data_IF_715824846841
#
_entry.id   IF_715824846841
#
_cell.length_a   1.000
_cell.length_b   1.000
_cell.length_c   1.000
_cell.angle_alpha   90.00
_cell.angle_beta   90.00
_cell.angle_gamma   90.00
#
_symmetry.space_group_name_H-M   'P 1'
#
loop_
_entity.id
_entity.type
_entity.pdbx_description
1 polymer ?
#
# COMPACT_ATOMS: atom_id res chain seq x y z
N UNK A 1 -4.82 -22.99 -22.54
CA UNK A 1 -5.02 -22.55 -21.15
C UNK A 1 -4.81 -20.84 -20.89
N UNK A 2 -3.73 -20.21 -21.49
CA UNK A 2 -3.67 -18.88 -21.33
C UNK A 2 -3.84 -18.10 -22.67
N UNK A 3 -4.24 -18.81 -23.65
CA UNK A 3 -5.24 -17.61 -24.92
C UNK A 3 -6.87 -18.14 -24.32
N UNK A 4 -7.20 -18.98 -23.99
CA UNK A 4 -8.45 -19.07 -23.08
C UNK A 4 -8.75 -18.61 -22.22
N UNK A 5 -7.77 -18.10 -21.34
CA UNK A 5 -7.85 -17.40 -19.87
C UNK A 5 -7.93 -15.67 -20.14
N UNK A 6 -7.03 -15.77 -21.49
CA UNK A 6 -7.12 -13.94 -21.85
C UNK A 6 -8.64 -14.14 -22.89
N UNK A 7 -8.92 -14.99 -23.25
CA UNK A 7 -10.72 -14.39 -24.05
C UNK A 7 -11.35 -14.62 -23.13
N UNK A 8 -11.31 -15.22 -21.64
CA UNK A 8 -12.23 -15.18 -20.69
C UNK A 8 -12.26 -13.35 -19.98
N UNK A 9 -11.12 -12.29 -20.57
CA UNK A 9 -11.27 -10.95 -19.87
C UNK A 9 -10.14 -10.98 -19.07
N UNK A 10 -8.95 -12.13 -18.89
CA UNK A 10 -7.44 -11.73 -17.87
C UNK A 10 -6.82 -10.64 -19.09
N UNK A 11 -6.33 -9.69 -18.50
CA UNK A 11 -5.19 -9.14 -18.69
C UNK A 11 -3.89 -9.58 -18.97
N UNK A 12 -3.29 -9.21 -19.97
CA UNK A 12 -1.77 -9.38 -20.18
C UNK A 12 -0.84 -10.09 -18.85
N UNK A 13 -0.93 -8.71 -17.96
CA UNK A 13 -0.34 -9.37 -17.38
C UNK A 13 -0.36 -10.21 -15.88
N UNK A 14 -1.74 -10.85 -16.03
CA UNK A 14 -2.37 -11.77 -14.90
C UNK A 14 -2.01 -13.20 -15.52
N UNK A 15 -2.08 -13.52 -17.32
CA UNK A 15 -1.41 -14.19 -18.18
C UNK A 15 -0.25 -14.52 -17.81
N UNK A 16 0.43 -13.32 -17.81
CA UNK A 16 2.29 -13.90 -17.41
C UNK A 16 2.73 -14.38 -16.03
N UNK A 17 1.83 -13.82 -15.58
CA UNK A 17 1.46 -14.78 -13.72
C UNK A 17 1.61 -16.14 -13.88
N UNK A 18 0.27 -16.43 -14.23
CA UNK A 18 0.50 -17.76 -14.69
C UNK A 18 1.45 -18.33 -15.74
N UNK A 19 1.93 -17.92 -16.17
CA UNK A 19 2.79 -18.38 -17.32
C UNK A 19 4.62 -19.01 -16.57
N UNK A 20 4.64 -17.55 -15.85
CA UNK A 20 5.42 -17.45 -14.43
C UNK A 20 5.57 -18.92 -13.68
N UNK A 21 4.21 -19.15 -13.27
CA UNK A 21 3.87 -20.21 -12.09
C UNK A 21 4.36 -21.64 -12.91
N UNK A 22 3.92 -21.39 -14.41
CA UNK A 22 3.56 -22.82 -14.99
C UNK A 22 5.08 -22.81 -15.41
N UNK A 23 6.32 -22.18 -15.55
CA UNK A 23 7.44 -22.48 -16.22
C UNK A 23 7.92 -22.89 -14.82
N UNK A 24 7.89 -22.19 -13.20
CA UNK A 24 8.95 -22.72 -12.72
C UNK A 24 8.41 -24.03 -12.12
N UNK A 25 6.90 -24.72 -12.11
CA UNK A 25 6.10 -25.97 -12.16
C UNK A 25 7.15 -26.93 -13.25
N UNK A 26 7.25 -26.53 -14.16
CA UNK A 26 8.06 -27.12 -15.08
C UNK A 26 9.46 -27.57 -15.15
N UNK A 27 10.05 -26.78 -14.69
CA UNK A 27 11.37 -26.40 -14.27
C UNK A 27 11.66 -27.47 -12.92
N UNK A 28 11.18 -27.43 -12.01
CA UNK A 28 10.68 -28.18 -10.55
C UNK A 28 10.83 -29.49 -11.21
N UNK A 29 9.27 -30.01 -12.26
CA UNK A 29 8.63 -31.31 -12.69
C UNK A 29 9.92 -31.90 -13.55
N UNK A 30 10.99 -31.41 -14.43
CA UNK A 30 11.29 -32.02 -15.15
C UNK A 30 12.62 -32.73 -14.09
N UNK A 31 12.71 -32.15 -12.70
CA UNK A 31 14.28 -32.69 -12.12
C UNK A 31 13.65 -34.01 -11.42
N UNK A 32 12.51 -34.36 -11.23
CA UNK A 32 11.91 -35.53 -10.92
C UNK A 32 10.82 -36.26 -11.86
N UNK A 33 10.90 -36.01 -13.32
CA UNK A 33 10.12 -36.90 -14.03
C UNK A 33 10.96 -36.24 -15.58
N UNK A 34 12.28 -37.16 -15.91
CA UNK A 34 12.90 -37.03 -16.75
C UNK A 34 11.78 -37.47 -18.22
N UNK A 35 10.79 -38.51 -18.27
CA UNK A 35 10.29 -38.99 -18.95
C UNK A 35 9.18 -37.80 -19.44
N UNK A 36 9.19 -36.70 -18.48
CA UNK A 36 8.40 -36.06 -19.66
C UNK A 36 9.57 -34.33 -19.66
N UNK A 37 10.69 -34.64 -19.88
CA UNK A 37 11.50 -33.41 -20.19
C UNK A 37 10.96 -32.66 -21.55
N UNK A 38 10.56 -33.29 -22.97
CA UNK A 38 10.62 -32.69 -24.05
C UNK A 38 9.45 -31.72 -23.58
N UNK A 39 7.88 -32.28 -23.14
CA UNK A 39 6.76 -31.32 -23.50
C UNK A 39 6.97 -30.31 -22.22
N UNK A 40 7.46 -30.63 -21.52
CA UNK A 40 7.74 -29.06 -20.30
C UNK A 40 8.73 -28.45 -20.76
N UNK A 41 9.90 -28.77 -21.01
CA UNK A 41 10.89 -28.00 -22.42
C UNK A 41 9.86 -26.73 -22.90
N UNK A 42 8.93 -27.34 -23.58
CA UNK A 42 8.17 -26.72 -24.50
C UNK A 42 7.84 -25.47 -23.58
N UNK A 43 6.93 -25.43 -22.29
CA UNK A 43 6.24 -24.65 -21.34
C UNK A 43 7.30 -23.92 -21.38
N UNK A 44 8.58 -23.78 -21.12
CA UNK A 44 9.71 -23.13 -20.39
C UNK A 44 10.39 -22.26 -21.57
N UNK A 45 10.20 -22.76 -23.06
CA UNK A 45 10.08 -21.63 -24.04
C UNK A 45 9.10 -20.90 -24.63
N UNK A 46 7.97 -20.85 -24.08
CA UNK A 46 6.61 -19.84 -24.10
C UNK A 46 7.01 -18.54 -23.53
N UNK A 47 7.04 -17.42 -25.00
CA UNK A 47 7.34 -15.90 -23.98
C UNK A 47 6.37 -15.44 -23.66
N UNK A 48 6.40 -14.62 -22.56
CA UNK A 48 5.93 -13.82 -22.10
C UNK A 48 5.53 -12.61 -22.80
N UNK A 49 4.08 -11.90 -23.27
CA UNK A 49 3.76 -10.96 -23.90
C UNK A 49 3.97 -9.36 -23.09
N UNK A 50 4.55 -8.61 -23.92
CA UNK A 50 4.69 -7.46 -23.96
C UNK A 50 3.04 -6.63 -23.64
N UNK A 51 3.15 -6.42 -21.93
CA UNK A 51 2.08 -5.43 -21.86
C UNK A 51 2.05 -4.03 -21.91
N UNK A 52 1.19 -3.49 -22.52
CA UNK A 52 1.66 -1.57 -22.99
C UNK A 52 1.52 -1.28 -21.03
N UNK A 53 2.28 -0.38 -21.18
CA UNK A 53 2.41 0.43 -19.90
C UNK A 53 1.36 1.77 -20.27
N UNK A 54 0.47 1.01 -18.70
CA UNK A 54 -0.59 1.74 -18.32
C UNK A 54 0.06 3.17 -18.29
N UNK A 55 -0.51 4.39 -18.67
CA UNK A 55 -0.47 5.74 -18.37
C UNK A 55 -0.87 5.79 -17.12
N UNK A 56 0.21 6.70 -16.18
CA UNK A 56 0.18 6.67 -14.58
C UNK A 56 -0.25 8.16 -14.53
N UNK A 57 -1.91 8.44 -13.54
CA UNK A 57 -2.36 9.41 -13.53
C UNK A 57 -2.07 9.57 -12.32
N UNK A 58 -1.36 10.75 -11.91
CA UNK A 58 -1.29 11.38 -11.06
C UNK A 58 -2.16 12.57 -10.15
N UNK A 59 -2.29 12.99 -8.96
CA UNK A 59 -3.28 14.25 -8.66
C UNK A 59 -2.09 15.18 -8.77
N UNK A 60 -3.00 16.59 -9.33
CA UNK A 60 -2.46 17.54 -9.17
C UNK A 60 -1.89 18.18 -7.78
N UNK A 61 -1.14 19.11 -7.25
CA UNK A 61 -1.20 19.91 -5.88
C UNK A 61 -2.38 20.17 -5.47
N UNK A 62 -2.97 20.81 -5.71
CA UNK A 62 -4.42 21.08 -5.75
C UNK A 62 -5.78 20.21 -5.34
N UNK A 63 -5.41 18.97 -6.21
CA UNK A 63 -6.34 17.96 -5.96
C UNK A 63 -5.74 17.09 -5.02
N UNK A 64 -4.80 16.98 -4.57
CA UNK A 64 -4.13 16.40 -3.33
C UNK A 64 -4.27 17.66 -2.16
N UNK A 65 -3.90 18.97 -2.14
CA UNK A 65 -4.61 19.46 -1.15
C UNK A 65 -6.21 19.28 -0.85
N UNK A 66 -6.47 18.88 -1.66
CA UNK A 66 -8.27 18.71 -1.49
C UNK A 66 -8.82 17.82 -1.17
N UNK A 67 -7.80 16.34 -1.38
CA UNK A 67 -7.92 15.41 -0.69
C UNK A 67 -7.28 15.31 0.49
N UNK A 68 -6.10 15.88 0.62
CA UNK A 68 -5.49 15.86 2.27
C UNK A 68 -6.54 16.49 3.22
N UNK A 69 -7.73 17.58 2.72
CA UNK A 69 -8.32 18.89 3.49
C UNK A 69 -9.37 18.32 3.48
N UNK A 70 -10.15 16.96 2.94
CA UNK A 70 -11.43 16.48 3.10
C UNK A 70 -12.10 15.87 4.11
N UNK A 71 -11.40 15.04 4.99
CA UNK A 71 -11.87 14.64 6.23
C UNK A 71 -12.30 15.65 7.27
N UNK A 72 -13.00 15.51 7.65
CA UNK A 72 -13.74 16.27 9.25
C UNK A 72 -12.63 16.59 9.95
N UNK A 73 -11.82 16.76 10.56
CA UNK A 73 -10.90 17.30 11.61
C UNK A 73 -11.63 17.16 13.09
N UNK A 74 -13.14 17.56 13.23
CA UNK A 74 -14.02 17.89 14.26
C UNK A 74 -14.54 16.27 14.88
N UNK A 75 -14.50 15.21 14.39
CA UNK A 75 -14.80 14.06 13.99
C UNK A 75 -13.45 12.74 14.27
N UNK A 76 -13.46 12.01 15.53
CA UNK A 76 -12.23 11.15 15.67
C UNK A 76 -12.09 10.51 14.45
N UNK A 77 -12.82 10.27 13.27
CA UNK A 77 -12.90 9.13 12.20
C UNK A 77 -12.38 9.63 11.57
N UNK A 78 -12.25 11.25 11.52
CA UNK A 78 -12.21 12.06 10.28
C UNK A 78 -10.31 12.67 10.50
N UNK A 79 -10.48 13.03 11.75
CA UNK A 79 -8.60 12.80 12.45
C UNK A 79 -7.81 12.16 12.12
N UNK A 80 -8.59 10.59 12.05
CA UNK A 80 -7.70 9.88 11.92
C UNK A 80 -6.94 9.89 10.91
N UNK A 81 -8.34 9.67 9.81
CA UNK A 81 -8.23 9.71 8.12
C UNK A 81 -7.36 10.56 7.41
N UNK A 82 -7.31 11.97 7.99
CA UNK A 82 -5.99 12.99 7.92
C UNK A 82 -5.05 12.83 8.45
N UNK A 83 -4.77 11.92 9.21
CA UNK A 83 -3.59 11.50 9.64
C UNK A 83 -2.99 10.35 8.80
N UNK A 84 -3.81 9.65 8.66
CA UNK A 84 -3.67 8.91 7.53
C UNK A 84 -2.91 9.38 5.73
N UNK A 85 -3.91 10.17 5.44
CA UNK A 85 -3.51 11.17 4.02
C UNK A 85 -2.88 11.78 4.02
N UNK A 86 -2.51 12.63 5.20
CA UNK A 86 -0.99 13.58 5.42
C UNK A 86 0.33 12.59 5.49
N UNK A 87 0.31 11.18 6.26
CA UNK A 87 1.12 10.91 6.53
C UNK A 87 1.88 9.77 5.30
N UNK A 88 0.87 9.41 4.72
CA UNK A 88 0.72 8.82 3.52
C UNK A 88 1.96 9.89 1.96
N UNK A 89 1.39 10.81 2.08
CA UNK A 89 1.75 12.15 1.03
C UNK A 89 2.94 12.61 1.82
N UNK A 90 3.65 12.63 3.00
CA UNK A 90 4.45 13.53 3.17
C UNK A 90 6.01 12.54 3.78
N UNK A 91 5.39 11.21 4.39
CA UNK A 91 6.68 10.34 4.42
C UNK A 91 6.85 9.32 2.80
N UNK A 92 5.54 9.08 2.25
CA UNK A 92 5.77 8.42 0.89
C UNK A 92 5.91 7.01 1.37
N UNK A 93 5.32 6.95 1.93
CA UNK A 93 5.52 5.19 3.03
C UNK A 93 4.41 4.59 1.81
N UNK A 94 5.04 3.04 1.89
CA UNK A 94 4.18 2.17 1.42
C UNK A 94 2.67 2.07 2.44
N UNK A 95 1.72 1.54 1.64
CA UNK A 95 0.30 1.74 2.33
C UNK A 95 0.88 0.38 3.60
N UNK A 96 1.52 -0.37 3.80
CA UNK A 96 1.95 -1.92 4.34
C UNK A 96 2.48 -1.45 5.72
N UNK A 97 3.42 -0.23 5.36
CA UNK A 97 4.73 0.78 6.24
C UNK A 97 3.31 1.55 7.05
N UNK A 98 2.45 2.10 6.74
CA UNK A 98 1.63 3.30 7.75
C UNK A 98 0.79 2.18 7.91
N UNK A 99 0.67 0.87 8.12
CA UNK A 99 -0.62 0.06 8.94
C UNK A 99 0.50 -0.75 9.64
N UNK A 100 1.69 -0.57 9.64
CA UNK A 100 2.85 -1.14 10.91
C UNK A 100 3.64 -0.08 11.57
N UNK A 101 3.23 0.88 11.15
CA UNK A 101 3.71 1.86 12.41
C UNK A 101 3.32 2.27 13.48
N UNK A 102 4.35 1.79 14.43
CA UNK A 102 3.96 2.42 16.36
C UNK A 102 4.51 3.63 16.34
N UNK A 103 3.75 3.27 17.72
CA UNK A 103 4.09 5.08 18.34
C UNK A 103 5.54 4.59 18.41
N UNK A 104 6.25 3.88 19.17
CA UNK A 104 7.75 4.13 19.28
C UNK A 104 8.49 4.66 17.79
N UNK A 105 7.69 4.38 16.94
CA UNK A 105 8.23 4.34 15.44
C UNK A 105 8.24 6.02 14.95
N UNK A 106 7.59 6.67 16.06
CA UNK A 106 7.51 8.50 15.85
C UNK A 106 8.54 8.92 16.45
N UNK A 107 9.26 10.03 16.04
CA UNK A 107 9.89 10.65 16.96
C UNK A 107 9.47 12.04 16.36
N UNK A 108 9.03 12.78 17.41
CA UNK A 108 8.90 14.60 17.50
C UNK A 108 9.24 15.28 18.28
N UNK A 109 10.48 15.25 18.18
CA UNK A 109 11.74 15.82 18.69
C UNK A 109 11.99 17.25 17.45
N UNK A 110 13.11 17.61 18.03
CA UNK A 110 13.80 19.03 16.75
C UNK A 110 13.71 18.64 15.64
N UNK A 111 13.85 17.59 15.35
CA UNK A 111 13.38 17.08 14.01
C UNK A 111 12.36 16.16 13.81
N UNK A 112 11.12 16.21 13.32
CA UNK A 112 9.90 14.97 13.50
C UNK A 112 10.86 13.84 12.41
N UNK A 113 10.55 12.73 12.99
CA UNK A 113 10.90 10.99 11.93
C UNK A 113 9.79 10.48 12.16
N UNK A 114 9.57 9.14 11.39
CA UNK A 114 9.00 8.32 11.40
C UNK A 114 9.80 7.44 10.97
N UNK A 115 9.89 6.18 11.88
CA UNK A 115 10.73 4.85 10.69
C UNK A 115 9.60 4.20 10.64
N UNK A 116 10.36 3.49 9.30
CA UNK A 116 9.13 2.77 8.38
C UNK A 116 10.29 1.13 8.10
N UNK A 117 9.43 0.24 8.36
CA UNK A 117 9.55 -0.90 8.33
C UNK A 117 9.41 -1.82 6.66
N UNK A 118 10.25 -1.78 5.85
CA UNK A 118 10.67 -2.49 4.55
C UNK A 118 10.87 -3.63 4.60
N UNK A 119 10.48 -3.97 2.78
CA UNK A 119 10.55 -5.44 2.60
C UNK A 119 11.90 -5.72 2.84
N UNK A 120 11.99 -7.26 3.26
CA UNK A 120 13.21 -7.65 3.97
C UNK A 120 14.06 -7.22 5.25
N UNK A 121 13.09 -7.00 5.82
CA UNK A 121 13.18 -6.16 7.58
C UNK A 121 13.73 -5.89 7.48
N UNK A 122 14.10 -4.73 6.34
CA UNK A 122 15.05 -3.27 6.30
C UNK A 122 14.11 -1.87 6.57
N UNK A 123 15.05 -1.08 7.42
CA UNK A 123 14.21 -0.15 8.19
C UNK A 123 14.65 1.21 7.51
N UNK A 124 14.02 2.21 7.37
CA UNK A 124 14.47 3.28 6.81
C UNK A 124 13.78 4.43 7.83
N UNK A 125 14.50 5.72 7.97
CA UNK A 125 13.70 6.65 9.02
C UNK A 125 13.39 8.38 8.37
N UNK A 126 12.34 8.44 7.69
CA UNK A 126 12.01 9.67 6.62
C UNK A 126 11.68 10.87 7.65
N UNK A 127 11.85 11.53 7.66
CA UNK A 127 11.71 13.13 7.98
C UNK A 127 10.23 13.68 7.21
N UNK A 128 9.48 14.21 8.79
CA UNK A 128 7.84 14.76 8.12
C UNK A 128 8.29 16.26 8.77
N UNK A 129 7.49 16.64 8.13
CA UNK A 129 7.04 18.29 7.98
C UNK A 129 6.19 18.45 9.34
N UNK A 130 7.15 19.80 10.00
CA UNK A 130 6.63 20.44 11.30
C UNK A 130 5.49 20.04 11.20
N UNK A 131 3.88 20.71 10.24
CA UNK A 131 2.58 21.03 10.18
C UNK A 131 2.25 19.22 10.50
N UNK A 132 2.83 18.20 9.79
CA UNK A 132 2.48 16.81 9.72
C UNK A 132 2.94 15.94 11.47
N UNK A 133 4.14 16.54 11.76
CA UNK A 133 4.44 16.46 13.19
C UNK A 133 3.43 16.71 14.42
N UNK A 134 2.59 17.90 14.12
CA UNK A 134 1.84 18.44 14.78
C UNK A 134 0.40 18.20 14.84
N UNK A 135 0.08 17.32 13.21
CA UNK A 135 -1.04 16.74 13.43
C UNK A 135 -1.15 15.13 14.18
N UNK A 136 0.19 14.30 14.01
CA UNK A 136 0.13 13.34 14.94
C UNK A 136 0.34 13.56 15.86
N UNK A 137 1.04 14.25 16.69
CA UNK A 137 1.18 14.77 18.22
C UNK A 137 -0.43 15.19 18.99
N UNK A 138 -1.25 15.74 17.88
CA UNK A 138 -2.54 16.09 18.31
C UNK A 138 -3.46 14.98 18.39
N UNK A 139 -3.08 13.96 17.51
CA UNK A 139 -3.87 13.20 17.33
C UNK A 139 -3.31 12.29 18.32
N UNK A 140 -2.53 11.80 19.12
CA UNK A 140 -1.77 10.92 19.85
C UNK A 140 -2.29 11.24 21.53
N UNK A 141 -2.56 12.96 21.94
CA UNK A 141 -2.94 13.67 22.69
C UNK A 141 -4.44 13.47 22.91
N UNK A 142 -5.09 13.52 22.10
CA UNK A 142 -6.64 13.42 22.04
C UNK A 142 -7.67 12.05 22.13
N UNK A 143 -6.39 10.86 20.98
CA UNK A 143 -7.28 9.87 21.01
C UNK A 143 -6.33 8.70 21.36
N UNK A 144 -4.98 8.90 21.47
CA UNK A 144 -4.23 7.51 21.69
C UNK A 144 -3.23 8.04 22.67
N UNK A 145 -4.15 8.96 24.12
CA UNK A 145 -3.67 9.34 25.32
C UNK A 145 -2.82 8.00 25.87
N UNK A 146 -3.54 6.72 26.34
CA UNK A 146 -3.00 5.59 27.01
C UNK A 146 -2.50 4.45 25.80
N UNK A 147 -2.14 5.14 24.68
CA UNK A 147 -1.38 4.10 24.04
C UNK A 147 0.02 4.09 23.81
N UNK A 148 0.80 2.47 24.20
CA UNK A 148 2.05 2.56 24.15
C UNK A 148 2.46 2.72 23.43
N UNK A 149 4.46 2.56 23.57
CA UNK A 149 5.02 2.65 22.15
C UNK A 149 5.08 1.17 21.35
N UNK A 150 4.73 0.64 21.80
CA UNK A 150 4.42 -1.21 21.01
C UNK A 150 2.96 -1.48 20.07
N UNK A 151 2.51 -0.43 20.29
CA UNK A 151 0.59 -0.28 20.22
C UNK A 151 0.99 0.36 18.77
N UNK A 152 0.17 -0.08 17.69
CA UNK A 152 -0.07 0.09 16.25
C UNK A 152 -0.42 2.18 16.24
N UNK A 153 0.22 2.68 15.35
CA UNK A 153 -0.15 4.29 15.59
C UNK A 153 -1.69 4.53 14.96
N UNK A 154 -1.66 3.68 14.25
CA UNK A 154 -3.16 3.84 13.14
C UNK A 154 -4.71 2.49 13.94
N UNK A 155 -5.46 2.25 14.38
CA UNK A 155 -6.24 1.92 14.68
C UNK A 155 -7.47 1.54 13.35
N UNK A 156 -7.87 0.67 13.74
CA UNK A 156 -9.44 0.31 13.30
C UNK A 156 -10.37 0.69 13.98
N UNK A 157 -11.64 0.50 14.24
CA UNK A 157 -12.90 1.23 14.77
C UNK A 157 -13.22 0.40 15.84
N UNK A 158 -12.25 -1.22 16.11
CA UNK A 158 -12.24 -2.04 16.98
C UNK A 158 -11.11 -1.80 17.53
N UNK A 159 -10.40 -0.89 17.51
CA UNK A 159 -9.06 -0.43 18.61
C UNK A 159 -7.67 -1.36 17.83
N UNK A 160 -8.44 -2.62 16.66
CA UNK A 160 -7.06 -3.60 16.24
C UNK A 160 -6.24 -2.60 14.90
N UNK A 161 -4.96 -2.95 14.76
CA UNK A 161 -4.19 -2.75 13.63
C UNK A 161 -5.07 -2.39 12.17
N UNK A 162 -5.23 -1.13 12.15
CA UNK A 162 -5.30 -0.81 10.28
C UNK A 162 -4.80 -2.10 9.32
N UNK A 163 -5.78 -3.00 8.38
CA UNK A 163 -5.27 -3.35 6.97
C UNK A 163 -4.84 -2.28 6.03
N UNK A 164 -4.61 -3.02 4.76
CA UNK A 164 -4.44 -2.20 3.68
C UNK A 164 -5.62 -2.04 2.78
N UNK A 165 -6.56 -3.02 3.02
CA UNK A 165 -8.40 -2.94 2.59
C UNK A 165 -8.69 -1.78 3.37
N UNK A 166 -9.00 -1.62 4.79
CA UNK A 166 -9.17 -0.58 5.31
C UNK A 166 -8.39 0.95 5.00
N UNK A 167 -7.29 1.10 4.64
CA UNK A 167 -6.43 2.19 4.08
C UNK A 167 -7.12 2.79 2.66
N UNK A 168 -7.21 1.70 1.53
CA UNK A 168 -7.82 1.54 0.44
C UNK A 168 -8.88 2.10 0.48
N UNK A 169 -9.81 2.29 1.36
CA UNK A 169 -11.41 1.96 1.58
C UNK A 169 -11.19 3.96 1.72
N UNK A 170 -10.49 3.90 2.94
CA UNK A 170 -10.26 5.55 3.05
C UNK A 170 -9.88 6.35 2.21
N UNK A 171 -8.88 6.35 1.26
CA UNK A 171 -8.26 6.87 -0.18
C UNK A 171 -9.68 6.92 -0.99
N UNK A 172 -10.50 5.78 -1.53
CA UNK A 172 -11.48 5.99 -2.24
C UNK A 172 -12.51 6.77 -1.84
N UNK A 173 -13.24 6.73 -0.42
CA UNK A 173 -14.08 7.33 -0.08
C UNK A 173 -13.93 8.91 -0.35
N UNK A 174 -12.78 9.42 -0.17
CA UNK A 174 -12.42 11.11 -0.27
C UNK A 174 -11.86 11.13 -1.42
N UNK A 175 -11.44 10.17 -2.63
CA UNK A 175 -11.34 10.55 -3.77
C UNK A 175 -12.83 10.35 -4.51
N UNK A 176 -13.82 9.72 -4.55
CA UNK A 176 -14.98 9.41 -4.74
C UNK A 176 -15.50 10.84 -4.51
N UNK A 177 -15.65 11.30 -3.38
CA UNK A 177 -16.29 13.03 -2.61
C UNK A 177 -15.71 13.90 -3.70
N UNK A 178 -14.49 14.29 -4.11
CA UNK A 178 -13.90 15.05 -4.82
C UNK A 178 -14.25 14.97 -6.01
N UNK A 179 -14.41 13.97 -6.63
CA UNK A 179 -14.72 13.72 -8.30
C UNK A 179 -16.04 13.67 -8.23
N UNK A 180 -17.03 14.12 -7.29
CA UNK A 180 -18.24 14.36 -7.58
C UNK A 180 -18.81 16.10 -7.69
N UNK A 181 -17.66 16.61 -6.91
CA UNK A 181 -17.55 18.18 -6.92
C UNK A 181 -17.22 18.92 -8.25
N UNK A 182 -16.64 18.23 -9.02
CA UNK A 182 -15.84 18.46 -10.24
C UNK A 182 -16.93 18.37 -11.47
#
# INVERSE_FOLDING_TARGET
FLEWYRNNGAGITAANQWLAALKAFSDYAQLEHIEYIAPLQNVSGIRAKKAAPKEVSFLTVEQMSSLINSPDVNSHTGFRHRVILTLLYDSGCRVQELCDITIADISLGSVATVRLHGKGNKYRTVVIADATAKLVENYLSRYRSYAVGTDFLITNRYHRKIDRDGISYIIKKYVDAIRQKD
#
